data_IF_748316596458
#
_entry.id   IF_748316596458
#
_cell.length_a   1.000
_cell.length_b   1.000
_cell.length_c   1.000
_cell.angle_alpha   90.00
_cell.angle_beta   90.00
_cell.angle_gamma   90.00
#
_symmetry.space_group_name_H-M   'P 1'
#
loop_
_entity.id
_entity.type
_entity.pdbx_description
1 polymer ?
#
# COMPACT_ATOMS: atom_id res chain seq x y z
N UNK A 1 56.08 9.32 -63.01
CA UNK A 1 57.20 8.47 -61.45
C UNK A 1 56.50 9.73 -60.46
N UNK A 2 56.81 8.77 -58.90
CA UNK A 2 55.23 8.75 -58.39
C UNK A 2 55.45 9.48 -56.73
N UNK A 3 54.44 9.67 -56.31
CA UNK A 3 53.93 9.85 -55.06
C UNK A 3 52.39 9.38 -54.42
N UNK A 4 52.89 8.43 -53.76
CA UNK A 4 51.97 7.71 -53.10
C UNK A 4 51.11 8.57 -52.23
N UNK A 5 49.97 8.38 -51.70
CA UNK A 5 48.77 8.06 -50.98
C UNK A 5 48.62 6.94 -50.39
N UNK A 6 48.61 6.62 -48.93
CA UNK A 6 48.08 5.73 -47.92
C UNK A 6 47.04 5.50 -47.68
N UNK A 7 46.33 4.73 -48.12
CA UNK A 7 45.45 3.82 -47.17
C UNK A 7 44.99 2.12 -48.04
N UNK A 8 44.86 1.46 -47.95
CA UNK A 8 44.00 1.14 -46.12
C UNK A 8 44.33 0.10 -44.90
N UNK A 9 44.45 1.00 -43.79
CA UNK A 9 44.82 -0.32 -43.25
C UNK A 9 43.29 -0.18 -42.09
N UNK A 10 42.62 0.81 -42.27
CA UNK A 10 41.46 0.19 -41.42
C UNK A 10 39.94 -0.81 -41.64
N UNK A 11 40.46 -1.47 -42.86
CA UNK A 11 39.82 -2.53 -42.66
C UNK A 11 39.71 -4.14 -41.93
N UNK A 12 40.84 -4.36 -41.31
CA UNK A 12 41.39 -5.27 -41.09
C UNK A 12 40.77 -5.31 -39.83
N UNK A 13 40.77 -4.30 -38.57
CA UNK A 13 40.17 -4.20 -37.50
C UNK A 13 38.49 -4.47 -37.53
N UNK A 14 37.92 -4.25 -38.50
CA UNK A 14 36.37 -4.60 -38.44
C UNK A 14 35.59 -6.03 -38.78
N UNK A 15 37.03 -7.00 -38.77
CA UNK A 15 36.49 -8.66 -38.77
C UNK A 15 37.00 -9.19 -37.95
N UNK A 16 38.04 -8.78 -36.81
CA UNK A 16 38.18 -9.00 -35.34
C UNK A 16 37.04 -9.17 -34.06
N UNK A 17 36.16 -8.00 -34.45
CA UNK A 17 34.77 -8.40 -33.62
C UNK A 17 33.49 -9.26 -34.03
N UNK A 18 33.46 -10.03 -34.77
CA UNK A 18 32.38 -10.58 -35.57
C UNK A 18 32.34 -12.50 -34.71
N UNK A 19 34.03 -12.31 -33.80
CA UNK A 19 34.07 -14.07 -33.52
C UNK A 19 34.29 -14.05 -32.04
N UNK A 20 33.17 -13.55 -31.10
CA UNK A 20 33.15 -14.13 -29.58
C UNK A 20 31.47 -14.61 -30.01
N UNK A 21 31.99 -16.34 -29.18
CA UNK A 21 30.80 -16.51 -29.38
C UNK A 21 30.04 -15.96 -28.17
N UNK A 22 28.45 -15.50 -28.11
CA UNK A 22 27.74 -15.19 -26.73
C UNK A 22 28.13 -16.24 -25.95
N UNK A 23 28.68 -15.55 -25.12
CA UNK A 23 28.71 -16.79 -23.43
C UNK A 23 27.50 -15.70 -23.11
N UNK A 24 26.13 -17.05 -23.64
CA UNK A 24 25.32 -17.31 -22.56
C UNK A 24 25.23 -17.60 -20.97
N UNK A 25 25.29 -16.46 -20.10
CA UNK A 25 24.86 -16.30 -18.95
C UNK A 25 23.73 -16.57 -19.03
N UNK A 26 23.26 -17.43 -18.17
CA UNK A 26 22.60 -17.88 -17.66
C UNK A 26 22.44 -17.05 -16.57
N UNK A 27 21.54 -15.95 -16.19
CA UNK A 27 21.52 -15.22 -15.45
C UNK A 27 21.12 -16.65 -13.85
N UNK A 28 21.37 -16.89 -12.63
CA UNK A 28 20.88 -17.78 -11.91
C UNK A 28 19.38 -17.31 -12.04
N UNK A 29 18.06 -18.12 -12.28
CA UNK A 29 17.11 -17.89 -11.78
C UNK A 29 16.78 -17.36 -10.78
N UNK A 30 16.87 -16.02 -10.18
CA UNK A 30 16.70 -15.61 -9.23
C UNK A 30 14.87 -15.92 -8.61
N UNK A 31 14.69 -16.97 -8.05
CA UNK A 31 13.52 -17.52 -7.21
C UNK A 31 12.61 -16.24 -6.81
N UNK A 32 11.53 -15.70 -7.29
CA UNK A 32 11.25 -14.71 -7.02
C UNK A 32 10.16 -14.87 -5.91
N UNK A 33 11.47 -15.25 -4.55
CA UNK A 33 10.44 -14.67 -3.62
C UNK A 33 10.11 -13.01 -3.63
N UNK A 34 8.78 -13.04 -4.54
CA UNK A 34 7.94 -12.14 -4.03
C UNK A 34 7.47 -11.86 -2.69
N UNK A 35 8.16 -10.93 -2.23
CA UNK A 35 8.12 -10.34 -0.81
C UNK A 35 6.99 -9.88 -0.48
N UNK A 36 6.10 -10.88 0.17
CA UNK A 36 4.59 -10.19 0.21
C UNK A 36 4.77 -9.02 0.84
N UNK A 37 4.18 -7.83 0.33
CA UNK A 37 4.23 -6.88 1.12
C UNK A 37 3.36 -6.33 2.03
N UNK A 38 2.25 -7.61 2.11
CA UNK A 38 1.37 -7.60 3.03
C UNK A 38 2.15 -8.11 4.34
N UNK A 39 2.68 -8.90 4.10
CA UNK A 39 3.47 -9.67 5.13
C UNK A 39 4.33 -8.73 5.89
N UNK A 40 5.02 -7.78 5.76
CA UNK A 40 5.73 -6.47 5.71
C UNK A 40 5.26 -6.09 6.91
N UNK A 41 3.99 -5.37 6.41
CA UNK A 41 3.29 -4.34 7.23
C UNK A 41 3.05 -5.27 8.54
N UNK A 42 2.03 -6.31 8.40
CA UNK A 42 2.19 -7.63 9.50
C UNK A 42 3.29 -7.73 10.20
N UNK A 43 4.47 -7.88 9.97
CA UNK A 43 5.55 -8.12 10.54
C UNK A 43 6.09 -7.03 11.39
N UNK A 44 6.21 -5.84 10.58
CA UNK A 44 6.28 -4.21 10.96
C UNK A 44 5.68 -4.44 12.78
N UNK A 45 4.63 -4.61 12.33
CA UNK A 45 3.45 -4.81 13.73
C UNK A 45 3.41 -5.36 14.72
N UNK A 46 4.73 -6.43 14.78
CA UNK A 46 4.31 -7.28 15.91
C UNK A 46 4.85 -6.56 16.66
N UNK A 47 4.51 -6.71 17.68
CA UNK A 47 4.83 -6.05 19.00
C UNK A 47 4.16 -4.25 19.13
N UNK A 48 3.64 -3.98 18.04
CA UNK A 48 2.77 -2.74 18.45
C UNK A 48 2.57 -1.84 19.58
N UNK A 49 3.14 -1.19 20.04
CA UNK A 49 2.64 -0.52 21.26
C UNK A 49 0.72 -0.36 20.85
N UNK A 50 0.45 -0.14 20.08
CA UNK A 50 -1.11 -0.02 19.48
C UNK A 50 -1.46 -0.71 19.55
N UNK A 51 -3.06 -0.87 20.27
CA UNK A 51 -4.30 -1.65 19.65
C UNK A 51 -4.77 -1.48 18.20
N UNK A 52 -4.02 -2.55 17.58
CA UNK A 52 -4.43 -2.63 15.93
C UNK A 52 -5.53 -3.57 15.69
N UNK A 53 -6.76 -3.08 14.78
CA UNK A 53 -7.54 -3.84 14.51
C UNK A 53 -6.93 -4.19 12.93
N UNK A 54 -7.70 -5.37 12.19
CA UNK A 54 -6.87 -5.63 11.01
C UNK A 54 -5.67 -5.51 10.60
N UNK A 55 -4.67 -6.03 11.86
CA UNK A 55 -2.94 -5.64 11.93
C UNK A 55 -2.83 -4.25 11.83
N UNK A 56 -3.41 -3.40 11.41
CA UNK A 56 -2.42 -2.07 10.99
C UNK A 56 -3.62 -0.74 11.38
N UNK A 57 -4.91 -1.11 11.83
CA UNK A 57 -5.91 -0.13 12.29
C UNK A 57 -5.99 0.51 13.57
N UNK A 58 -5.60 1.41 13.93
CA UNK A 58 -5.36 1.68 15.06
C UNK A 58 -6.62 1.61 15.44
N UNK A 59 -7.36 1.04 17.29
CA UNK A 59 -8.23 1.26 17.66
C UNK A 59 -8.68 2.20 18.15
N UNK A 60 -9.61 3.07 17.91
CA UNK A 60 -10.25 3.99 18.80
C UNK A 60 -10.09 4.49 20.20
N UNK A 61 -10.06 5.04 20.84
CA UNK A 61 -9.56 5.43 22.09
C UNK A 61 -10.51 5.42 22.67
N UNK A 62 -11.58 6.52 22.15
CA UNK A 62 -12.59 7.86 22.93
C UNK A 62 -14.06 7.37 22.42
N UNK A 63 -13.97 6.43 21.05
CA UNK A 63 -15.59 5.96 20.80
C UNK A 63 -15.62 4.35 20.80
N UNK A 64 -16.95 4.05 21.21
CA UNK A 64 -17.45 2.73 21.33
C UNK A 64 -18.62 2.47 20.26
N UNK A 65 -18.54 3.12 19.40
CA UNK A 65 -19.93 3.21 18.30
C UNK A 65 -19.05 3.75 16.86
N UNK A 66 -18.22 3.06 15.96
CA UNK A 66 -17.83 3.23 15.20
C UNK A 66 -18.56 3.30 14.02
N UNK A 67 -19.67 4.39 13.46
CA UNK A 67 -20.14 4.24 12.89
C UNK A 67 -19.90 6.01 12.31
N UNK A 68 -19.88 5.95 11.00
CA UNK A 68 -19.49 7.44 10.54
C UNK A 68 -20.48 8.29 10.28
N UNK A 69 -21.02 8.67 11.19
CA UNK A 69 -22.41 9.84 11.17
C UNK A 69 -22.38 10.84 10.87
N UNK A 70 -23.01 11.36 9.55
CA UNK A 70 -23.07 12.35 8.73
C UNK A 70 -21.70 13.00 8.33
N UNK A 71 -21.02 12.07 7.81
CA UNK A 71 -19.35 12.32 7.16
C UNK A 71 -18.47 12.52 8.11
N UNK A 72 -18.69 13.11 9.15
CA UNK A 72 -17.89 13.99 10.36
C UNK A 72 -16.90 12.64 10.31
N UNK A 73 -16.50 11.62 10.14
CA UNK A 73 -15.41 10.77 9.75
C UNK A 73 -14.64 11.22 8.84
N UNK A 74 -15.29 11.75 7.60
CA UNK A 74 -14.15 12.26 6.35
C UNK A 74 -13.39 13.58 6.25
N UNK A 75 -12.57 14.00 5.51
CA UNK A 75 -12.30 14.62 5.71
C UNK A 75 -12.95 15.71 5.28
N UNK A 76 -12.91 16.94 5.17
CA UNK A 76 -13.81 18.20 4.47
C UNK A 76 -13.36 18.44 3.15
N UNK A 77 -14.27 18.59 2.32
CA UNK A 77 -14.21 19.12 1.28
C UNK A 77 -14.56 20.51 0.65
N UNK A 78 -13.79 21.23 0.38
CA UNK A 78 -13.23 22.41 0.12
C UNK A 78 -15.12 22.80 -0.97
N UNK A 79 -15.00 24.34 -0.81
CA UNK A 79 -15.57 24.96 -1.76
C UNK A 79 -15.05 24.87 -3.29
N UNK A 80 -13.70 24.51 -3.33
CA UNK A 80 -12.93 24.67 -4.76
C UNK A 80 -12.98 23.04 -5.45
N UNK A 81 -13.78 22.50 -4.78
CA UNK A 81 -13.78 20.84 -4.74
C UNK A 81 -12.40 19.75 -4.63
N UNK A 82 -11.83 20.09 -3.87
CA UNK A 82 -10.41 19.39 -3.43
C UNK A 82 -10.78 18.89 -1.96
N UNK A 83 -10.12 17.94 -1.69
CA UNK A 83 -10.30 17.11 -0.19
C UNK A 83 -8.37 17.81 0.24
N UNK A 84 -8.14 18.88 0.85
CA UNK A 84 -7.22 18.76 1.60
C UNK A 84 -7.05 18.40 2.77
N UNK A 85 -5.92 17.22 2.99
CA UNK A 85 -5.51 16.67 4.20
C UNK A 85 -3.75 17.29 4.29
N UNK A 86 -3.82 18.13 5.59
CA UNK A 86 -2.65 18.83 5.78
C UNK A 86 -1.99 18.01 6.53
N UNK A 87 -0.44 17.60 6.20
CA UNK A 87 0.56 16.72 6.72
C UNK A 87 1.78 17.05 7.65
N UNK A 88 2.40 16.33 8.39
CA UNK A 88 3.67 16.52 8.61
C UNK A 88 4.41 15.51 8.86
N UNK A 89 5.92 15.61 8.02
CA UNK A 89 6.83 14.28 8.10
C UNK A 89 7.38 14.58 8.98
N UNK A 90 7.53 13.64 10.31
CA UNK A 90 8.98 13.65 11.26
C UNK A 90 10.39 13.81 10.82
N UNK A 91 11.08 14.85 11.91
CA UNK A 91 12.62 15.01 11.25
C UNK A 91 13.67 13.95 11.28
N UNK A 92 12.85 12.90 11.94
CA UNK A 92 13.63 11.37 11.76
C UNK A 92 13.93 10.37 10.83
N UNK A 93 13.17 10.99 9.06
CA UNK A 93 13.09 10.54 8.26
C UNK A 93 14.23 11.57 7.26
N UNK A 94 14.92 10.73 6.95
CA UNK A 94 15.77 11.38 5.53
C UNK A 94 15.30 11.54 4.51
N UNK A 95 16.76 12.17 3.92
CA UNK A 95 15.65 13.18 2.59
C UNK A 95 14.93 11.60 1.51
N UNK A 96 15.62 10.70 1.32
CA UNK A 96 15.02 9.92 0.60
C UNK A 96 13.86 8.99 1.03
N UNK A 97 13.69 8.84 2.41
CA UNK A 97 12.41 8.61 3.01
C UNK A 97 11.38 9.30 3.01
N UNK A 98 11.54 10.52 3.25
CA UNK A 98 10.52 11.76 2.82
C UNK A 98 10.01 11.58 1.34
N UNK A 99 10.77 11.48 0.58
CA UNK A 99 10.78 11.69 -0.86
C UNK A 99 9.95 10.16 -1.22
N UNK A 100 9.82 9.45 -0.55
CA UNK A 100 8.91 8.04 -0.55
C UNK A 100 7.62 8.57 -0.07
N UNK A 101 7.31 9.16 0.93
CA UNK A 101 6.40 9.21 1.76
C UNK A 101 5.57 9.92 0.63
N UNK A 102 6.39 11.61 0.28
CA UNK A 102 5.81 12.66 -0.31
C UNK A 102 5.26 12.18 -1.78
N UNK A 103 6.02 11.16 -2.61
CA UNK A 103 5.77 10.07 -3.21
C UNK A 103 4.13 9.32 -3.44
N UNK A 104 4.31 8.48 -2.33
CA UNK A 104 3.00 8.11 -2.21
C UNK A 104 1.75 8.94 -1.84
N UNK A 105 2.30 10.50 -1.14
CA UNK A 105 0.98 11.03 -1.17
C UNK A 105 0.61 11.91 -2.61
N UNK A 106 1.76 12.12 -3.49
CA UNK A 106 1.83 13.10 -4.95
C UNK A 106 0.47 11.85 -6.01
N UNK A 107 0.98 10.47 -5.65
CA UNK A 107 -0.21 9.50 -6.52
C UNK A 107 -1.43 9.91 -6.64
N UNK A 108 -1.58 10.34 -5.04
CA UNK A 108 -3.48 10.90 -4.98
C UNK A 108 -4.01 11.66 -5.93
N UNK A 109 -2.99 12.69 -5.76
CA UNK A 109 -3.70 14.05 -7.05
C UNK A 109 -3.79 13.91 -8.39
N UNK A 110 -3.22 12.92 -9.20
CA UNK A 110 -3.59 12.62 -10.49
C UNK A 110 -4.93 12.18 -10.86
N UNK A 111 -5.37 11.29 -9.76
CA UNK A 111 -6.60 10.85 -10.27
C UNK A 111 -7.23 10.93 -9.45
N UNK A 112 -7.56 11.97 -8.40
CA UNK A 112 -8.79 12.30 -7.23
C UNK A 112 -8.60 13.96 -6.91
N UNK A 113 -9.39 13.96 -6.19
CA UNK A 113 -9.69 15.54 -5.66
C UNK A 113 -9.01 15.48 -4.07
N UNK A 114 -8.10 14.02 -4.21
CA UNK A 114 -7.22 14.24 -2.84
C UNK A 114 -5.55 14.79 -2.90
N UNK A 115 -5.70 16.18 -1.97
CA UNK A 115 -4.43 16.79 -1.38
C UNK A 115 -3.61 17.03 -0.55
N UNK A 116 -2.68 16.10 0.00
CA UNK A 116 -2.02 16.40 0.84
C UNK A 116 -1.16 17.48 0.79
N UNK A 117 -0.93 18.61 1.65
CA UNK A 117 -0.53 19.72 2.02
C UNK A 117 0.57 19.94 3.49
N UNK A 118 1.68 20.49 2.99
CA UNK A 118 2.14 20.64 4.44
C UNK A 118 1.52 21.73 4.88
N UNK A 119 1.48 20.87 6.50
CA UNK A 119 0.66 21.64 7.45
C UNK A 119 0.60 23.17 7.59
N UNK A 120 0.30 24.05 7.85
CA UNK A 120 0.58 25.39 8.63
C UNK A 120 0.48 25.63 9.69
N UNK A 121 -1.05 25.73 9.64
CA UNK A 121 -2.20 26.06 11.24
C UNK A 121 -3.02 25.10 11.24
N UNK A 122 -3.27 24.66 10.67
CA UNK A 122 -4.90 23.55 10.47
C UNK A 122 -4.80 22.76 11.78
N UNK A 123 -6.15 22.46 12.44
CA UNK A 123 -6.38 21.93 13.89
C UNK A 123 -6.10 20.34 13.49
N UNK A 124 -6.60 19.76 12.37
CA UNK A 124 -6.89 18.18 12.29
C UNK A 124 -5.71 18.10 10.62
N UNK A 125 -4.93 17.48 11.30
CA UNK A 125 -3.54 16.94 10.27
C UNK A 125 -4.01 15.40 10.60
N UNK A 126 -2.61 15.06 9.47
CA UNK A 126 -1.54 13.36 9.82
C UNK A 126 -0.11 13.52 10.49
N UNK A 127 0.21 13.21 11.12
CA UNK A 127 1.35 13.11 11.57
C UNK A 127 2.00 12.19 11.45
N UNK A 128 2.73 11.88 10.33
CA UNK A 128 3.92 11.14 9.62
C UNK A 128 5.19 10.53 10.86
N UNK A 129 5.28 9.66 11.17
CA UNK A 129 6.36 9.25 12.32
C UNK A 129 7.18 7.64 12.25
N UNK A 130 7.84 7.76 12.54
CA UNK A 130 8.57 6.01 12.37
C UNK A 130 8.50 5.52 13.78
N UNK A 131 7.21 4.70 14.64
CA UNK A 131 7.08 4.21 15.31
C UNK A 131 7.10 2.46 15.30
N UNK A 132 7.03 1.59 16.16
CA UNK A 132 6.97 0.23 15.86
C UNK A 132 5.48 -0.44 15.30
N UNK A 133 5.85 -0.57 13.59
CA UNK A 133 4.61 -0.59 12.52
C UNK A 133 4.72 0.44 11.65
N UNK A 134 3.57 -0.38 10.64
CA UNK A 134 2.80 0.37 9.82
C UNK A 134 1.48 0.48 10.17
N UNK A 135 0.58 1.50 10.04
CA UNK A 135 -0.26 1.69 10.91
C UNK A 135 -0.75 3.36 10.45
N UNK A 136 -2.08 3.32 10.45
CA UNK A 136 -3.31 4.16 10.57
C UNK A 136 -4.03 4.50 11.34
N UNK A 137 -5.03 5.70 11.87
CA UNK A 137 -6.09 5.49 11.89
C UNK A 137 -7.54 5.67 10.89
N UNK A 138 -8.50 5.12 11.15
CA UNK A 138 -9.50 4.77 10.06
C UNK A 138 -10.20 6.29 9.87
N UNK A 139 -9.85 6.92 8.79
CA UNK A 139 -10.68 8.40 8.51
C UNK A 139 -9.79 9.23 8.93
N UNK A 140 -10.67 10.82 9.22
CA UNK A 140 -10.16 11.84 9.98
C UNK A 140 -11.22 11.70 11.51
N UNK A 141 -10.27 11.72 12.15
CA UNK A 141 -10.76 11.66 13.99
C UNK A 141 -10.57 12.97 14.57
N UNK A 142 -10.06 13.95 14.33
CA UNK A 142 -9.92 15.65 14.61
C UNK A 142 -8.75 15.77 15.40
N UNK A 143 -8.59 16.44 15.11
CA UNK A 143 -6.98 17.40 15.63
C UNK A 143 -5.73 16.43 15.33
N UNK A 144 -4.51 16.27 15.65
CA UNK A 144 -3.58 15.30 15.05
C UNK A 144 -3.68 14.03 15.10
N UNK A 145 -3.69 13.26 14.39
CA UNK A 145 -3.76 11.78 14.20
C UNK A 145 -2.25 11.30 13.34
N UNK A 146 -2.32 10.20 14.16
CA UNK A 146 -0.83 9.30 13.59
C UNK A 146 -0.83 9.06 12.53
N UNK A 147 0.12 8.57 12.06
CA UNK A 147 0.19 7.43 10.92
C UNK A 147 1.45 6.90 10.97
N UNK A 148 1.97 6.13 11.31
CA UNK A 148 3.17 5.02 11.40
C UNK A 148 3.76 4.29 10.07
N UNK A 149 5.61 5.20 9.76
CA UNK A 149 5.80 4.30 8.92
C UNK A 149 6.83 3.94 9.51
N UNK A 150 7.52 2.73 9.99
CA UNK A 150 8.65 2.41 10.82
C UNK A 150 10.03 2.32 9.48
N UNK A 151 10.95 3.02 9.18
CA UNK A 151 11.57 3.03 8.96
C UNK A 151 12.57 2.09 8.81
N UNK A 152 12.19 0.94 9.30
CA UNK A 152 13.21 -0.47 8.85
C UNK A 152 12.22 -1.84 8.20
N UNK A 153 10.82 -1.35 7.79
CA UNK A 153 9.91 -2.19 7.14
C UNK A 153 8.84 -1.40 6.30
N UNK A 154 8.37 0.02 6.61
CA UNK A 154 7.16 0.14 6.15
C UNK A 154 7.60 1.36 5.18
N UNK A 155 8.84 1.91 4.44
CA UNK A 155 9.20 3.24 3.94
C UNK A 155 9.25 2.19 2.12
N UNK A 156 8.08 2.12 2.12
CA UNK A 156 7.68 1.74 0.06
C UNK A 156 6.56 2.63 -0.24
N UNK A 157 6.15 2.85 -1.22
CA UNK A 157 5.61 3.90 -1.54
C UNK A 157 3.57 3.39 -2.02
N UNK A 158 3.95 1.80 -1.95
CA UNK A 158 2.09 1.06 -1.97
C UNK A 158 2.19 1.24 -0.41
N UNK A 159 3.31 0.68 0.70
CA UNK A 159 2.54 0.85 2.19
C UNK A 159 1.82 1.90 2.26
N UNK A 160 3.07 3.24 1.72
CA UNK A 160 2.73 4.60 2.46
C UNK A 160 1.06 4.78 1.78
N UNK A 161 0.66 4.61 0.59
CA UNK A 161 -0.94 4.42 0.30
C UNK A 161 -1.48 3.65 0.78
N UNK A 162 -1.56 2.67 0.95
CA UNK A 162 -2.30 1.77 1.51
C UNK A 162 -2.49 1.98 3.34
N UNK A 163 -1.23 3.00 3.96
CA UNK A 163 -1.91 3.77 5.28
C UNK A 163 -2.14 4.75 4.93
N UNK A 164 -2.27 5.72 3.79
CA UNK A 164 -3.27 6.75 3.49
C UNK A 164 -4.63 6.63 3.04
N UNK A 165 -4.92 5.16 2.99
CA UNK A 165 -6.15 5.03 2.50
C UNK A 165 -6.88 4.72 3.62
N UNK A 166 -6.41 4.23 4.39
CA UNK A 166 -7.13 4.15 5.84
C UNK A 166 -7.02 5.71 6.24
N UNK A 167 -6.11 6.37 6.28
CA UNK A 167 -6.57 7.89 7.18
C UNK A 167 -7.57 8.29 6.18
N UNK A 168 -8.25 7.71 5.21
CA UNK A 168 -9.31 8.40 4.09
C UNK A 168 -10.62 7.75 4.36
N UNK A 169 -10.61 6.72 5.46
CA UNK A 169 -11.49 5.96 5.81
C UNK A 169 -11.27 4.31 4.68
N UNK A 170 -10.84 4.04 4.50
CA UNK A 170 -10.86 2.80 3.76
C UNK A 170 -10.54 1.65 5.03
N UNK A 171 -11.05 -0.07 4.85
CA UNK A 171 -10.86 -0.24 5.33
C UNK A 171 -10.38 -2.15 4.24
N UNK A 172 -9.96 -3.04 4.95
CA UNK A 172 -9.53 -4.00 3.68
C UNK A 172 -10.66 -4.54 3.03
N UNK A 173 -10.09 -4.86 2.27
CA UNK A 173 -10.99 -5.99 0.60
C UNK A 173 -11.46 -7.35 1.88
N UNK A 174 -10.67 -7.67 2.10
CA UNK A 174 -11.64 -9.27 2.69
C UNK A 174 -11.84 -8.96 4.16
N UNK A 175 -12.12 -7.76 4.60
CA UNK A 175 -13.28 -7.92 5.65
C UNK A 175 -14.72 -7.22 4.78
N UNK A 176 -14.62 -6.72 3.36
CA UNK A 176 -15.81 -6.29 3.27
C UNK A 176 -17.22 -7.23 3.82
N UNK A 177 -18.31 -7.18 3.70
CA UNK A 177 -19.88 -7.53 4.29
C UNK A 177 -20.05 -8.66 3.13
N UNK A 178 -19.65 -8.43 2.10
CA UNK A 178 -19.96 -9.64 0.66
C UNK A 178 -18.19 -10.46 0.27
N UNK A 179 -17.76 -10.57 1.10
CA UNK A 179 -16.24 -10.88 0.73
C UNK A 179 -16.40 -12.53 0.60
N UNK A 180 -17.24 -13.49 1.37
CA UNK A 180 -18.18 -14.75 1.29
C UNK A 180 -18.16 -15.68 -0.09
N UNK A 181 -18.38 -14.35 -0.63
CA UNK A 181 -18.59 -15.01 -2.25
C UNK A 181 -17.58 -14.42 -3.34
N UNK A 182 -16.12 -13.94 -2.81
CA UNK A 182 -15.17 -14.10 -3.52
C UNK A 182 -14.05 -14.75 -2.67
N UNK A 183 -13.58 -14.71 -1.42
CA UNK A 183 -12.84 -15.50 -0.97
C UNK A 183 -13.53 -16.67 0.42
N UNK A 184 -12.43 -17.88 0.84
CA UNK A 184 -13.07 -18.08 1.28
C UNK A 184 -11.62 -17.92 2.81
N UNK A 185 -11.69 -17.99 3.95
CA UNK A 185 -11.18 -17.74 5.04
C UNK A 185 -10.66 -19.04 5.64
N UNK A 186 -9.81 -19.73 6.10
CA UNK A 186 -9.36 -20.67 6.12
C UNK A 186 -8.75 -20.80 7.63
N UNK A 187 -9.75 -20.90 8.65
CA UNK A 187 -9.88 -20.37 10.02
C UNK A 187 -8.52 -21.31 10.75
N UNK A 188 -8.70 -22.74 10.03
CA UNK A 188 -8.32 -23.29 11.01
C UNK A 188 -6.18 -22.97 10.64
N UNK A 189 -5.69 -22.27 9.28
CA UNK A 189 -4.70 -21.88 9.30
C UNK A 189 -3.76 -20.47 9.97
N UNK A 190 -5.10 -20.03 10.31
CA UNK A 190 -4.51 -18.65 10.68
C UNK A 190 -4.29 -18.53 12.83
N UNK A 191 -3.46 -17.85 12.71
CA UNK A 191 -3.02 -17.76 14.61
C UNK A 191 -4.00 -17.21 15.09
N UNK A 192 -4.14 -18.22 16.25
CA UNK A 192 -5.64 -18.38 16.80
C UNK A 192 -5.79 -16.96 17.50
N UNK A 193 -4.95 -15.69 18.04
CA UNK A 193 -4.98 -15.09 18.66
C UNK A 193 -5.06 -13.68 17.58
N UNK A 194 -4.97 -14.17 15.95
CA UNK A 194 -5.30 -13.26 15.06
C UNK A 194 -6.33 -13.35 14.24
N UNK A 195 -7.24 -14.21 14.74
CA UNK A 195 -8.55 -14.49 13.63
C UNK A 195 -9.58 -13.49 13.85
N UNK A 196 -9.33 -12.40 14.45
CA UNK A 196 -10.36 -11.09 14.65
C UNK A 196 -9.82 -10.12 13.55
N UNK A 197 -8.35 -10.10 12.42
CA UNK A 197 -8.38 -9.51 11.56
C UNK A 197 -8.93 -9.97 10.51
N UNK A 198 -9.90 -10.86 10.58
CA UNK A 198 -10.01 -11.84 9.39
C UNK A 198 -11.65 -11.13 9.41
N UNK A 199 -12.90 -10.54 10.73
CA UNK A 199 -14.03 -10.74 10.93
C UNK A 199 -14.25 -9.38 9.99
N UNK A 200 -15.93 -10.15 9.23
CA UNK A 200 -16.33 -9.11 8.35
C UNK A 200 -16.74 -8.07 9.03
N UNK A 201 -16.59 -6.93 8.52
CA UNK A 201 -17.74 -5.43 8.78
C UNK A 201 -18.87 -5.01 8.02
N UNK A 202 -19.33 -4.36 8.54
CA UNK A 202 -20.57 -3.69 7.79
C UNK A 202 -20.12 -2.42 7.46
N UNK A 203 -19.76 -3.03 5.80
CA UNK A 203 -18.76 -1.82 4.86
C UNK A 203 -20.12 -1.25 4.06
N UNK A 204 -19.73 -0.09 4.22
CA UNK A 204 -20.46 1.47 2.83
C UNK A 204 -19.20 0.48 1.94
N UNK A 205 -19.68 -0.26 0.84
CA UNK A 205 -19.07 -0.79 -0.23
C UNK A 205 -19.28 0.26 -1.72
N UNK A 206 -19.45 1.36 -1.45
CA UNK A 206 -19.86 2.29 -2.07
C UNK A 206 -20.68 1.87 -3.68
N UNK A 207 -21.01 0.90 -4.09
CA UNK A 207 -22.08 0.06 -4.83
C UNK A 207 -20.78 -0.12 -6.09
N UNK A 208 -19.36 -0.18 -5.35
CA UNK A 208 -18.69 -1.13 -6.10
C UNK A 208 -18.05 -2.76 -5.96
N UNK A 209 -17.49 -3.61 -7.21
CA UNK A 209 -17.31 -4.83 -6.65
C UNK A 209 -16.55 -5.43 -6.06
N UNK A 210 -15.99 -6.28 -5.82
CA UNK A 210 -14.94 -6.65 -4.53
C UNK A 210 -13.56 -6.66 -5.64
N UNK A 211 -12.27 -6.11 -4.97
CA UNK A 211 -11.47 -5.96 -5.91
C UNK A 211 -9.93 -7.01 -5.27
N UNK A 212 -9.83 -8.07 -6.00
CA UNK A 212 -8.74 -9.18 -5.50
C UNK A 212 -7.13 -8.09 -5.81
N UNK A 213 -7.14 -7.03 -6.79
CA UNK A 213 -6.56 -6.24 -6.92
C UNK A 213 -5.79 -4.80 -5.88
N UNK A 214 -7.44 -4.79 -5.16
CA UNK A 214 -7.00 -3.54 -4.15
C UNK A 214 -5.80 -3.46 -3.77
N UNK A 215 -5.30 -2.54 -3.13
CA UNK A 215 -3.83 -2.54 -2.48
C UNK A 215 -4.16 -2.38 -0.90
N UNK A 216 -5.42 -2.62 -0.21
CA UNK A 216 -5.89 -2.88 0.05
C UNK A 216 -6.29 -4.31 0.99
N UNK A 217 -6.09 -5.52 0.08
CA UNK A 217 -6.65 -6.63 -0.04
C UNK A 217 -5.48 -7.44 0.76
N UNK A 218 -5.62 -8.18 1.81
CA UNK A 218 -4.04 -8.67 2.33
C UNK A 218 -3.86 -9.69 1.25
N UNK A 219 -2.51 -10.26 1.28
CA UNK A 219 -1.97 -11.55 0.75
C UNK A 219 -2.22 -12.89 1.64
N UNK A 220 -2.28 -14.24 0.31
CA UNK A 220 -2.76 -15.25 1.14
C UNK A 220 -2.48 -15.97 2.46
N UNK A 221 -1.30 -15.70 2.75
CA UNK A 221 -0.48 -16.27 4.11
C UNK A 221 -0.67 -14.81 5.59
N UNK A 222 -1.76 -14.01 4.96
CA UNK A 222 -1.48 -12.88 6.21
C UNK A 222 -2.08 -13.54 7.42
N UNK A 223 -1.01 -13.29 8.43
CA UNK A 223 -1.36 -14.31 9.93
C UNK A 223 -1.57 -16.15 9.54
N UNK A 224 -0.38 -16.30 8.76
CA UNK A 224 -0.56 -17.74 8.49
C UNK A 224 0.09 -18.29 10.28
N UNK A 225 -0.33 -19.63 9.97
CA UNK A 225 0.13 -20.36 11.51
C UNK A 225 1.73 -21.38 10.80
N UNK A 226 2.30 -21.23 9.30
CA UNK A 226 2.85 -21.43 9.30
C UNK A 226 3.26 -21.51 7.62
N UNK A 227 4.77 -21.36 6.63
CA UNK A 227 4.59 -21.65 5.43
C UNK A 227 4.01 -22.70 4.74
N UNK A 228 3.12 -22.04 3.55
CA UNK A 228 2.55 -22.73 2.49
C UNK A 228 1.25 -23.21 2.86
N UNK A 229 0.47 -22.32 4.46
CA UNK A 229 -1.23 -22.29 4.72
C UNK A 229 -1.78 -21.24 4.58
N UNK A 230 -1.77 -21.34 3.23
CA UNK A 230 -3.06 -20.03 2.95
C UNK A 230 -4.16 -19.60 3.87
N UNK A 231 -3.91 -18.34 4.42
CA UNK A 231 -5.32 -18.00 5.06
C UNK A 231 -6.71 -17.82 4.33
N UNK A 232 -6.28 -17.05 3.38
CA UNK A 232 -7.33 -16.63 2.22
C UNK A 232 -6.99 -17.17 1.08
N UNK A 233 -8.20 -17.96 0.23
CA UNK A 233 -7.87 -18.32 -0.79
C UNK A 233 -9.21 -17.89 -1.99
N UNK A 234 -8.76 -17.32 -2.67
CA UNK A 234 -9.91 -16.42 -3.64
C UNK A 234 -11.11 -17.62 -4.50
N UNK A 235 -11.73 -17.38 -4.83
CA UNK A 235 -13.04 -18.27 -5.14
C UNK A 235 -13.66 -17.73 -6.40
N UNK A 236 -13.93 -18.13 -7.66
CA UNK A 236 -14.10 -19.50 -7.45
C UNK A 236 -12.71 -19.99 -7.92
N UNK A 237 -11.70 -19.43 -8.75
CA UNK A 237 -10.15 -19.34 -9.04
C UNK A 237 -9.24 -19.20 -8.01
N UNK A 238 -8.18 -20.16 -7.29
CA UNK A 238 -7.44 -19.81 -6.69
C UNK A 238 -6.44 -19.84 -6.60
N UNK A 239 -6.08 -19.33 -7.99
CA UNK A 239 -4.66 -18.93 -8.64
C UNK A 239 -4.77 -17.31 -8.79
N UNK A 240 -5.85 -16.75 -8.91
CA UNK A 240 -5.95 -15.15 -8.57
C UNK A 240 -5.50 -14.41 -7.64
N UNK A 241 -4.05 -13.39 -8.19
CA UNK A 241 -3.46 -12.65 -7.06
C UNK A 241 -4.34 -11.93 -6.12
N UNK A 242 -3.94 -12.12 -4.96
CA UNK A 242 -4.26 -11.20 -4.12
C UNK A 242 -3.18 -10.54 -3.26
N UNK A 243 -3.01 -8.82 -2.40
CA UNK A 243 -1.87 -8.65 -1.55
C UNK A 243 -1.34 -8.00 -2.36
N UNK A 244 -1.17 -7.35 -3.46
CA UNK A 244 -0.29 -6.60 -4.18
C UNK A 244 -0.28 -5.22 -3.66
N UNK A 245 0.64 -4.32 -3.38
CA UNK A 245 1.07 -3.23 -2.87
C UNK A 245 2.13 -2.73 -3.69
N UNK A 246 1.83 -2.59 -5.48
CA UNK A 246 2.45 -1.32 -5.71
C UNK A 246 2.15 -0.56 -6.38
N UNK A 247 0.33 -0.18 -5.73
CA UNK A 247 -0.09 1.04 -6.07
C UNK A 247 -1.25 0.58 -6.21
N UNK A 248 -2.12 2.08 -5.98
CA UNK A 248 -3.42 1.45 -5.93
C UNK A 248 -4.07 0.82 -7.03
N UNK A 249 -5.20 0.42 -6.85
CA UNK A 249 -5.77 -0.29 -7.84
C UNK A 249 -6.84 0.67 -8.75
N UNK A 250 -7.15 0.48 -9.90
CA UNK A 250 -8.69 1.57 -10.42
C UNK A 250 -9.95 1.27 -9.47
N UNK A 251 -9.70 0.65 -8.73
CA UNK A 251 -11.34 0.40 -7.53
C UNK A 251 -11.19 1.08 -6.68
N UNK A 252 -9.80 1.40 -5.71
CA UNK A 252 -9.39 2.01 -5.29
C UNK A 252 -9.65 3.24 -4.96
N UNK A 253 -9.14 3.90 -6.29
CA UNK A 253 -9.14 5.17 -6.72
C UNK A 253 -10.99 5.79 -6.96
N UNK A 254 -11.21 4.83 -7.48
CA UNK A 254 -12.95 5.03 -8.13
C UNK A 254 -13.59 5.39 -6.29
N UNK A 255 -13.33 4.19 -5.71
CA UNK A 255 -14.04 4.65 -4.27
C UNK A 255 -13.59 5.68 -3.73
N UNK A 256 -12.35 6.31 -3.56
CA UNK A 256 -12.13 7.46 -2.91
C UNK A 256 -12.81 8.92 -4.25
N UNK A 257 -12.72 8.67 -5.04
CA UNK A 257 -13.92 9.49 -6.15
C UNK A 257 -15.08 9.55 -5.59
N UNK A 258 -15.69 8.34 -4.91
CA UNK A 258 -17.31 8.43 -4.88
C UNK A 258 -17.82 8.77 -3.55
N UNK A 259 -16.40 8.43 -2.25
CA UNK A 259 -16.88 8.79 -1.15
C UNK A 259 -16.85 10.23 -0.98
N UNK A 260 -15.44 10.71 -1.24
CA UNK A 260 -15.17 12.57 -1.60
C UNK A 260 -16.43 12.98 -2.82
N UNK A 261 -16.91 12.58 -3.20
CA UNK A 261 -17.63 13.07 -3.96
C UNK A 261 -16.63 13.91 -5.62
N UNK A 262 -15.83 13.07 -5.61
CA UNK A 262 -15.08 14.13 -6.84
C UNK A 262 -15.92 13.62 -7.90
#
# INVERSE_FOLDING_TARGET
>A
DPTLCPFPLLLLLLLLLLLHPELHHEDPKEGSEHVDLTAKILTANNGSDEMLLEGDIVAPKSRNAMKCYYNSCLWKKASNGLVVIPYIVGREFSGYERQTIEGAMRAFAGQTCIRFTPRTSENDYIMVQSKTGCYSELGRTGGRQELSLNKGGCIYGGIAQHELLHALGFQHEQTRSDRDSYVRINWQNIIQQSAYNFYKHDTNNLNTPYDYSSIMHYGRDAFSIGYGKDTITPIPNPNVPIGQRNGMSRWDITRINMLYGC
#
